data_IF_173083154636
#
_entry.id   IF_173083154636
#
_cell.length_a   1.000
_cell.length_b   1.000
_cell.length_c   1.000
_cell.angle_alpha   90.00
_cell.angle_beta   90.00
_cell.angle_gamma   90.00
#
_symmetry.space_group_name_H-M   'P 1'
#
loop_
_entity.id
_entity.type
_entity.pdbx_description
1 polymer ?
#
# COMPACT_ATOMS: atom_id res chain seq x y z
N UNK A 1 10.46 -13.81 -6.67
CA UNK A 1 11.00 -13.74 -5.78
C UNK A 1 10.84 -12.11 -5.32
N UNK A 2 9.80 -11.78 -4.55
CA UNK A 2 9.25 -10.91 -4.05
C UNK A 2 9.91 -9.58 -3.12
N UNK A 3 11.20 -9.92 -2.92
CA UNK A 3 11.52 -9.28 -2.12
C UNK A 3 12.23 -7.87 -2.01
N UNK A 4 11.15 -7.52 -2.79
CA UNK A 4 10.83 -5.50 -2.69
C UNK A 4 9.76 -5.11 -3.00
N UNK A 5 8.58 -6.05 -2.65
CA UNK A 5 7.03 -5.25 -2.80
C UNK A 5 6.59 -4.57 -1.65
N UNK A 6 7.30 -4.74 -0.03
CA UNK A 6 7.30 -3.70 0.68
C UNK A 6 7.79 -2.35 0.46
N UNK A 7 9.08 -2.24 -0.56
CA UNK A 7 9.78 -0.72 -0.31
C UNK A 7 8.96 0.12 -1.92
N UNK A 8 8.73 -1.28 -2.91
CA UNK A 8 8.31 -0.54 -4.27
C UNK A 8 7.08 0.25 -3.58
N UNK A 9 5.90 -0.35 -2.73
CA UNK A 9 4.75 0.44 -2.37
C UNK A 9 4.79 0.93 -1.20
N UNK A 10 5.70 1.25 -0.46
CA UNK A 10 5.86 2.42 0.03
C UNK A 10 6.83 3.44 -0.41
N UNK A 11 7.41 3.17 -1.48
CA UNK A 11 7.85 3.98 -2.90
C UNK A 11 6.55 4.86 -3.01
N UNK A 12 5.44 3.92 -4.06
CA UNK A 12 4.79 4.85 -4.87
C UNK A 12 3.81 5.40 -3.71
N UNK A 13 3.15 5.55 -2.39
CA UNK A 13 2.50 6.19 -1.70
C UNK A 13 3.52 7.35 -1.33
N UNK A 14 4.89 6.99 -1.22
CA UNK A 14 5.25 8.50 -1.09
C UNK A 14 5.74 9.55 -2.28
N UNK A 15 5.36 8.74 -3.43
CA UNK A 15 5.51 9.51 -4.62
C UNK A 15 4.18 10.13 -4.84
N UNK A 16 2.99 9.85 -3.98
CA UNK A 16 1.75 10.26 -3.95
C UNK A 16 1.58 11.27 -2.87
N UNK A 17 2.84 11.43 -2.07
CA UNK A 17 3.12 12.81 -1.23
C UNK A 17 2.09 12.26 0.11
N UNK A 18 1.82 11.41 0.60
CA UNK A 18 1.11 11.17 2.00
C UNK A 18 1.86 10.77 2.88
N UNK A 19 1.18 10.76 3.94
CA UNK A 19 2.39 10.75 5.54
C UNK A 19 2.09 9.59 5.71
N UNK A 20 3.25 8.41 5.67
CA UNK A 20 2.99 6.91 5.90
C UNK A 20 3.05 6.95 7.62
N UNK A 21 2.23 6.88 8.07
CA UNK A 21 2.08 6.36 9.75
C UNK A 21 2.54 5.36 10.51
N UNK A 22 2.39 4.21 9.54
CA UNK A 22 2.70 2.90 9.68
C UNK A 22 2.57 1.78 9.04
N UNK A 23 3.71 1.27 8.95
CA UNK A 23 3.15 0.01 7.54
C UNK A 23 3.96 -1.26 7.80
N UNK A 24 3.24 -2.38 7.75
CA UNK A 24 3.07 -3.65 8.26
C UNK A 24 3.11 -4.52 6.98
N UNK A 25 3.97 -5.72 7.36
CA UNK A 25 3.31 -6.77 5.89
C UNK A 25 3.68 -8.52 7.04
N UNK A 26 2.56 -9.34 6.50
CA UNK A 26 2.24 -10.49 7.16
C UNK A 26 2.50 -11.31 5.53
N UNK A 27 3.03 -12.31 5.89
CA UNK A 27 3.37 -13.52 4.81
C UNK A 27 2.79 -14.93 4.90
N UNK A 28 2.32 -14.71 4.66
CA UNK A 28 1.16 -16.44 4.65
C UNK A 28 1.93 -17.44 4.12
N UNK A 29 1.56 -18.59 4.47
CA UNK A 29 1.62 -19.94 4.15
C UNK A 29 1.91 -20.25 2.80
N UNK A 30 0.87 -19.58 2.31
CA UNK A 30 0.89 -19.84 0.48
C UNK A 30 1.72 -19.02 -0.30
N UNK A 31 2.52 -18.17 0.55
CA UNK A 31 3.62 -17.21 0.31
C UNK A 31 3.02 -15.56 -0.40
N UNK A 32 1.17 -15.61 -0.01
CA UNK A 32 0.74 -14.09 0.11
C UNK A 32 1.52 -13.18 0.82
N UNK A 33 1.89 -12.46 0.24
CA UNK A 33 1.98 -11.29 1.62
C UNK A 33 1.13 -10.20 1.52
N UNK A 34 0.31 -9.42 2.69
CA UNK A 34 -0.41 -8.95 2.40
C UNK A 34 0.35 -7.40 3.30
N UNK A 35 0.21 -6.24 3.30
CA UNK A 35 0.87 -5.37 3.29
C UNK A 35 -0.34 -4.40 3.63
N UNK A 36 -0.27 -3.96 4.72
CA UNK A 36 -0.90 -2.85 5.54
C UNK A 36 -0.41 -1.53 5.74
N UNK A 37 -1.05 -0.95 5.45
CA UNK A 37 -0.34 1.00 5.56
C UNK A 37 -1.61 2.10 5.93
N UNK A 38 -1.18 2.51 7.07
CA UNK A 38 -2.24 3.82 7.58
C UNK A 38 -1.15 5.12 7.10
N UNK A 39 -2.43 5.92 6.93
CA UNK A 39 -1.22 7.56 6.44
C UNK A 39 -1.98 8.19 6.37
N UNK A 40 -2.22 9.44 6.09
CA UNK A 40 -2.76 11.00 6.06
C UNK A 40 -2.58 11.62 4.69
N UNK A 41 -3.61 12.11 4.67
CA UNK A 41 -3.79 12.52 3.04
C UNK A 41 -4.66 14.00 3.49
N UNK A 42 -3.87 15.30 2.84
CA UNK A 42 -4.52 16.39 2.80
C UNK A 42 -5.98 16.09 2.08
N UNK A 43 -6.55 15.62 1.38
CA UNK A 43 -8.14 15.64 1.17
C UNK A 43 -7.84 14.05 0.73
N UNK A 44 -9.39 13.25 0.72
CA UNK A 44 -10.46 12.24 0.64
C UNK A 44 -9.99 12.27 -0.34
N UNK A 45 -10.34 12.90 -1.40
CA UNK A 45 -10.48 13.07 -3.33
C UNK A 45 -9.15 12.61 -3.69
N UNK A 46 -8.33 12.25 -3.09
CA UNK A 46 -6.97 12.21 -3.60
C UNK A 46 -6.49 10.47 -3.22
N UNK A 47 -7.55 9.42 -2.23
CA UNK A 47 -7.29 8.73 -1.92
C UNK A 47 -7.48 7.34 -3.32
N UNK A 48 -8.75 7.98 -4.90
CA UNK A 48 -8.46 7.29 -5.70
C UNK A 48 -7.07 7.01 -6.36
N UNK A 49 -6.77 8.20 -6.81
CA UNK A 49 -5.07 8.00 -7.06
C UNK A 49 -3.97 7.27 -6.03
N UNK A 50 -4.05 7.43 -5.59
CA UNK A 50 -3.02 6.72 -3.95
C UNK A 50 -3.32 5.20 -4.42
N UNK A 51 -4.57 4.44 -4.34
CA UNK A 51 -4.86 3.31 -4.51
C UNK A 51 -4.64 2.76 -6.00
N UNK A 52 -4.95 3.78 -7.06
CA UNK A 52 -4.54 3.47 -8.38
C UNK A 52 -3.00 3.44 -8.49
N UNK A 53 -2.26 4.22 -7.97
CA UNK A 53 -0.58 4.32 -7.89
C UNK A 53 -0.24 3.09 -7.32
N UNK A 54 -0.55 2.41 -6.22
CA UNK A 54 -0.46 1.25 -5.46
C UNK A 54 -0.15 0.49 -6.11
N UNK A 55 -2.08 0.21 -6.70
CA UNK A 55 -2.31 -1.11 -8.13
C UNK A 55 -1.81 -1.34 -8.85
N UNK A 56 -0.55 -0.37 -10.08
CA UNK A 56 0.32 -0.24 -10.40
C UNK A 56 1.32 -0.99 -10.12
N UNK A 57 1.74 -0.70 -8.72
CA UNK A 57 3.37 -1.62 -8.84
C UNK A 57 3.21 -3.04 -9.12
N UNK A 58 4.14 -3.52 -9.53
CA UNK A 58 4.44 -4.87 -10.00
C UNK A 58 4.46 -5.97 -9.08
N UNK A 59 3.61 -7.11 -8.89
CA UNK A 59 3.80 -8.09 -7.66
C UNK A 59 1.96 -7.84 -7.07
N UNK A 60 1.33 -6.64 -7.13
CA UNK A 60 0.62 -5.98 -5.95
C UNK A 60 -0.70 -7.04 -6.82
N UNK A 61 -1.68 -7.55 -6.26
CA UNK A 61 -2.59 -8.40 -6.84
C UNK A 61 -3.60 -7.64 -7.01
N UNK A 62 -4.32 -7.01 -5.28
CA UNK A 62 -5.21 -6.29 -4.94
C UNK A 62 -5.23 -5.08 -3.84
N UNK A 63 -5.89 -4.14 -4.19
CA UNK A 63 -5.65 -2.68 -3.22
C UNK A 63 -7.22 -2.16 -3.23
N UNK A 64 -7.31 -2.49 -1.23
CA UNK A 64 -8.66 -1.90 -1.07
C UNK A 64 -8.34 -1.24 0.50
N UNK A 65 -9.34 -0.31 0.14
CA UNK A 65 -9.15 0.27 1.66
C UNK A 65 -10.05 -0.31 3.19
N UNK A 66 -9.21 -0.64 3.93
CA UNK A 66 -10.05 -0.98 5.16
C UNK A 66 -10.03 0.34 6.27
N UNK A 67 -11.50 -0.39 6.84
CA UNK A 67 -12.06 0.52 8.24
C UNK A 67 -10.94 -0.39 9.30
N UNK A 68 -10.27 0.24 10.41
CA UNK A 68 -10.31 -0.47 11.73
C UNK A 68 -11.77 -0.26 12.20
N UNK A 69 -12.51 -1.40 12.10
CA UNK A 69 -13.61 -1.14 13.38
C UNK A 69 -13.09 -0.69 14.81
#
# INVERSE_FOLDING_TARGET
DRARLLSDVTKALSDQHVNILSASVVTNKDQTAISKFLFEMADASHLDTVLTAVRSVEGVYDVNRVFNN
#
